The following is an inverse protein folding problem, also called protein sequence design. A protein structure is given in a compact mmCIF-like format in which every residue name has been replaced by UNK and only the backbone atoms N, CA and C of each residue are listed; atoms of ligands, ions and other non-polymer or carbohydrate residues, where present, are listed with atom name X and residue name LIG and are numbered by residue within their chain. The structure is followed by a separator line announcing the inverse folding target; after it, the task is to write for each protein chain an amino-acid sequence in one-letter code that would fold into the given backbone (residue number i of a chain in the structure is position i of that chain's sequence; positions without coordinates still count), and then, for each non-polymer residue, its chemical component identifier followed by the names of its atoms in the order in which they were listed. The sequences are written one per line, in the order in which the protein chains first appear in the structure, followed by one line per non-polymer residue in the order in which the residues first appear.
data_IF_955255732589
#
_entry.id   IF_955255732589
#
_cell.length_a   1.000
_cell.length_b   1.000
_cell.length_c   1.000
_cell.angle_alpha   90.00
_cell.angle_beta   90.00
_cell.angle_gamma   90.00
#
_symmetry.space_group_name_H-M   'P 1'
#
loop_
_entity.id
_entity.type
_entity.pdbx_description
1 polymer ?
#
# COMPACT_ATOMS: atom_id res chain seq x y z
N UNK A 1 16.11 -3.74 -20.71
CA UNK A 1 16.88 -3.55 -19.24
C UNK A 1 15.59 -3.21 -18.85
N UNK A 2 14.58 -4.11 -17.71
CA UNK A 2 13.13 -2.90 -17.13
C UNK A 2 14.11 -2.09 -15.88
N UNK A 3 13.27 -1.01 -16.15
CA UNK A 3 13.90 0.09 -15.18
C UNK A 3 13.31 -0.46 -13.93
N UNK A 4 14.47 -0.94 -12.92
CA UNK A 4 13.16 -1.05 -11.46
C UNK A 4 12.73 -0.15 -10.65
N UNK A 5 11.71 -0.40 -10.32
CA UNK A 5 10.91 0.78 -9.61
C UNK A 5 11.31 1.22 -8.09
N UNK A 6 11.28 2.13 -8.52
CA UNK A 6 11.95 3.38 -7.24
C UNK A 6 11.70 3.02 -5.73
N UNK A 7 12.22 2.12 -5.51
CA UNK A 7 12.13 1.39 -3.91
C UNK A 7 12.22 2.95 -3.10
N UNK A 8 11.61 2.76 -2.31
CA UNK A 8 11.03 3.50 -0.83
C UNK A 8 10.43 5.12 -1.36
N UNK A 9 10.47 5.01 -2.40
CA UNK A 9 9.08 6.25 -2.82
C UNK A 9 7.90 5.92 -2.67
N UNK A 10 7.03 7.06 -1.67
CA UNK A 10 5.62 6.96 -0.88
C UNK A 10 5.45 8.60 -1.32
N UNK A 11 3.60 8.23 -1.66
CA UNK A 11 3.16 9.84 -1.82
C UNK A 11 2.61 10.12 -0.57
N UNK A 12 2.01 11.22 -0.50
CA UNK A 12 1.27 11.78 1.14
C UNK A 12 0.00 11.90 0.15
N UNK A 13 -0.19 12.33 -1.06
CA UNK A 13 -1.17 12.29 -1.48
C UNK A 13 -2.37 11.48 -1.36
N UNK A 14 -3.68 11.14 -1.82
CA UNK A 14 -4.87 10.20 -1.96
C UNK A 14 -4.62 10.02 -2.84
N UNK A 15 -4.94 8.63 -3.66
CA UNK A 15 -4.98 7.65 -4.35
C UNK A 15 -5.47 8.35 -5.64
N UNK A 16 -6.67 9.01 -6.23
CA UNK A 16 -6.46 9.53 -7.33
C UNK A 16 -5.28 10.89 -7.55
N UNK A 17 -5.21 11.52 -6.51
CA UNK A 17 -4.32 12.56 -7.04
C UNK A 17 -3.03 11.86 -7.02
N UNK A 18 -2.67 11.14 -6.63
CA UNK A 18 -0.79 10.34 -6.48
C UNK A 18 -1.15 9.56 -8.07
N UNK A 19 -2.16 8.89 -8.56
CA UNK A 19 -2.21 8.32 -9.55
C UNK A 19 -1.81 9.24 -11.11
N UNK A 20 -2.65 10.25 -10.91
CA UNK A 20 -2.86 11.52 -11.75
C UNK A 20 -1.41 12.04 -11.95
N UNK A 21 -0.66 12.08 -10.53
CA UNK A 21 0.75 12.79 -10.55
C UNK A 21 1.74 11.91 -11.46
N UNK A 22 1.36 10.57 -11.33
CA UNK A 22 2.38 9.41 -11.73
C UNK A 22 2.45 9.37 -13.11
N UNK A 23 1.04 9.49 -13.68
CA UNK A 23 0.68 9.43 -15.15
C UNK A 23 1.42 10.78 -15.96
N UNK A 24 1.01 11.93 -15.28
CA UNK A 24 1.55 13.18 -15.57
C UNK A 24 3.13 12.96 -15.32
N UNK A 25 4.06 12.74 -14.44
CA UNK A 25 5.44 12.65 -14.35
C UNK A 25 5.54 11.33 -15.43
N UNK A 26 4.97 10.17 -15.64
CA UNK A 26 5.68 9.86 -17.26
C UNK A 26 5.02 9.62 -17.63
N UNK A 27 3.95 11.00 -18.26
CA UNK A 27 3.88 11.14 -19.61
C UNK A 27 2.73 10.02 -19.84
N UNK A 28 2.23 9.13 -19.59
CA UNK A 28 1.38 8.56 -19.67
C UNK A 28 0.18 9.02 -20.21
N UNK A 29 -0.95 8.82 -21.25
CA UNK A 29 -2.51 8.54 -21.52
C UNK A 29 -2.86 7.79 -20.68
N UNK A 30 -4.59 7.71 -20.63
CA UNK A 30 -5.18 7.05 -19.72
C UNK A 30 -5.04 5.38 -21.06
N UNK A 31 -5.06 5.74 -22.28
CA UNK A 31 -5.53 4.51 -23.21
C UNK A 31 -4.02 3.43 -23.25
N UNK A 32 -2.67 4.24 -22.87
CA UNK A 32 -1.25 3.70 -22.23
C UNK A 32 -1.23 2.79 -21.51
N UNK A 33 -1.55 3.51 -20.40
CA UNK A 33 -1.77 2.63 -19.26
C UNK A 33 -2.95 1.56 -18.84
N UNK A 34 -3.91 1.81 -19.71
CA UNK A 34 -5.25 0.46 -20.06
C UNK A 34 -4.40 -0.52 -20.77
N UNK A 35 -3.31 0.15 -21.50
CA UNK A 35 -3.12 -1.13 -22.24
C UNK A 35 -1.92 -2.03 -21.73
N UNK A 36 -1.22 -1.32 -20.41
CA UNK A 36 -0.12 -1.80 -19.60
C UNK A 36 -0.91 -2.67 -18.47
N UNK A 37 -1.58 -2.09 -18.22
CA UNK A 37 -2.45 -2.92 -16.65
C UNK A 37 -4.18 -3.71 -17.19
N UNK A 38 -4.60 -4.05 -18.69
CA UNK A 38 -5.56 -4.94 -19.19
C UNK A 38 -6.87 -3.94 -18.63
N UNK A 39 -6.53 -2.76 -17.84
CA UNK A 39 -7.76 -1.72 -17.29
C UNK A 39 -8.53 -1.44 -18.38
N UNK A 40 -9.64 -0.75 -18.47
CA UNK A 40 -10.27 -0.16 -19.14
C UNK A 40 -9.84 1.73 -19.21
N UNK A 41 -9.94 2.43 -20.29
CA UNK A 41 -9.44 3.73 -19.97
C UNK A 41 -10.26 4.56 -19.13
N UNK A 42 -11.57 4.18 -19.46
CA UNK A 42 -12.84 4.41 -18.46
C UNK A 42 -12.69 4.45 -17.11
N UNK A 43 -12.32 3.08 -16.64
CA UNK A 43 -12.44 2.91 -15.65
C UNK A 43 -11.25 3.49 -14.68
N UNK A 44 -9.61 3.55 -15.50
CA UNK A 44 -8.72 4.83 -14.93
C UNK A 44 -9.41 5.90 -14.83
N UNK A 45 -10.02 6.54 -16.10
CA UNK A 45 -10.24 7.92 -15.69
C UNK A 45 -11.33 8.17 -14.90
N UNK A 46 -12.26 7.21 -14.27
CA UNK A 46 -13.04 7.21 -12.98
C UNK A 46 -11.99 6.86 -11.66
N UNK A 47 -10.99 6.09 -11.64
CA UNK A 47 -9.88 5.94 -10.74
C UNK A 47 -9.39 7.74 -10.24
N UNK A 48 -8.72 8.23 -11.29
CA UNK A 48 -7.93 9.19 -11.32
C UNK A 48 -9.18 10.69 -11.16
N UNK A 49 -10.11 10.88 -11.13
CA UNK A 49 -11.21 11.56 -10.98
C UNK A 49 -11.63 10.93 -9.37
N UNK A 50 -11.50 10.24 -8.70
CA UNK A 50 -12.23 9.86 -7.31
C UNK A 50 -13.74 9.60 -7.63
N UNK A 51 -13.84 9.31 -8.94
CA UNK A 51 -15.04 9.04 -8.74
C UNK A 51 -15.88 7.56 -8.37
N UNK A 52 -14.95 6.48 -8.37
CA UNK A 52 -14.74 5.07 -7.91
C UNK A 52 -13.87 5.58 -6.58
N UNK A 53 -14.49 4.38 -5.98
CA UNK A 53 -14.12 4.28 -4.38
C UNK A 53 -11.91 3.87 -4.94
N UNK A 54 -11.39 3.45 -4.22
CA UNK A 54 -10.16 3.36 -3.88
C UNK A 54 -10.11 1.46 -4.37
N UNK A 55 -8.90 1.05 -5.45
CA UNK A 55 -9.58 -0.32 -5.78
C UNK A 55 -8.45 -1.26 -4.66
N UNK A 56 -9.05 -2.74 -4.75
CA UNK A 56 -8.57 -3.54 -3.95
C UNK A 56 -6.57 -3.93 -4.80
N UNK A 57 -5.94 -4.20 -3.71
CA UNK A 57 -4.36 -4.77 -3.86
C UNK A 57 -3.92 -5.16 -5.05
N UNK A 58 -4.83 -5.82 -5.59
CA UNK A 58 -4.40 -6.77 -7.07
C UNK A 58 -4.15 -5.41 -8.11
N UNK A 59 -5.09 -4.79 -8.03
CA UNK A 59 -5.52 -3.70 -9.30
C UNK A 59 -4.20 -2.35 -8.49
N UNK A 60 -4.17 -2.15 -7.49
CA UNK A 60 -3.05 -1.15 -6.91
C UNK A 60 -1.58 -1.53 -7.47
N UNK A 61 -1.80 -3.22 -7.04
CA UNK A 61 -0.13 -3.32 -7.73
C UNK A 61 -0.11 -3.59 -9.35
N UNK A 62 -1.19 -3.90 -9.83
CA UNK A 62 -1.26 -3.69 -11.18
C UNK A 62 -0.90 -2.36 -11.75
N UNK A 63 -0.95 -1.26 -11.28
CA UNK A 63 -0.82 0.01 -11.73
C UNK A 63 0.30 0.59 -10.84
N UNK A 64 0.88 0.12 -9.91
CA UNK A 64 2.36 0.67 -9.29
C UNK A 64 3.13 -0.01 -10.35
N UNK A 65 3.27 -1.64 -10.44
CA UNK A 65 4.30 -2.16 -11.81
C UNK A 65 3.97 -1.69 -12.92
N UNK A 66 2.82 -1.23 -13.52
CA UNK A 66 2.62 -0.18 -14.88
C UNK A 66 3.79 0.90 -15.07
N UNK A 67 3.70 1.77 -13.90
CA UNK A 67 4.12 3.55 -13.50
C UNK A 67 5.42 2.81 -12.59
N UNK A 68 6.24 1.77 -12.84
CA UNK A 68 7.73 1.67 -11.98
C UNK A 68 7.44 1.94 -10.86
N UNK A 69 6.31 1.68 -10.01
CA UNK A 69 6.89 2.31 -8.43
C UNK A 69 6.76 0.74 -7.68
N UNK A 70 6.72 1.17 -6.48
CA UNK A 70 6.43 -0.38 -5.32
C UNK A 70 4.36 0.44 -5.11
N UNK A 71 3.66 -0.63 -4.96
CA UNK A 71 2.63 -0.31 -4.34
C UNK A 71 2.46 0.84 -2.86
N UNK A 72 3.58 0.43 -2.24
CA UNK A 72 3.54 1.56 -1.01
C UNK A 72 3.80 2.74 -1.59
N UNK A 73 3.82 2.84 -2.67
CA UNK A 73 3.84 4.19 -3.31
C UNK A 73 2.65 5.20 -2.94
N UNK A 74 1.45 4.16 -3.17
CA UNK A 74 -0.03 4.34 -2.39
C UNK A 74 -0.32 4.75 -0.97
N UNK A 75 -0.95 5.69 -0.44
CA UNK A 75 -1.60 6.02 1.02
C UNK A 75 -1.88 4.80 1.12
N UNK A 76 -3.15 4.65 0.37
CA UNK A 76 -4.69 3.65 0.83
C UNK A 76 -4.12 2.01 0.81
N UNK A 77 -2.99 1.96 -0.29
CA UNK A 77 -2.20 0.54 0.03
C UNK A 77 -1.38 0.33 1.55
N UNK A 78 -0.85 1.21 2.05
CA UNK A 78 -0.09 1.65 2.93
C UNK A 78 -1.19 1.39 4.57
N UNK A 79 -2.09 1.98 4.42
CA UNK A 79 -3.33 2.08 5.19
C UNK A 79 -4.20 0.72 5.81
N UNK A 80 -4.52 0.13 4.61
CA UNK A 80 -4.53 -1.13 4.66
C UNK A 80 -3.80 -1.96 4.79
N UNK A 81 -2.58 -2.64 4.72
CA UNK A 81 -1.32 -2.87 5.53
C UNK A 81 -1.25 -2.47 7.06
N UNK A 82 -0.99 -1.41 7.13
CA UNK A 82 -1.17 -1.31 8.54
C UNK A 82 -2.77 -1.45 9.25
N UNK A 83 -3.98 -1.74 9.01
CA UNK A 83 -4.82 -1.83 9.36
C UNK A 83 -4.98 -3.10 9.95
N UNK A 84 -4.26 -4.04 8.67
CA UNK A 84 -4.16 -5.90 9.18
C UNK A 84 -3.28 -5.84 9.99
N UNK A 85 -2.18 -5.20 10.13
CA UNK A 85 -1.25 -5.34 11.28
C UNK A 85 -1.75 -5.16 12.84
N UNK A 86 -2.35 -3.91 12.57
CA UNK A 86 -2.93 -3.73 13.89
C UNK A 86 -4.08 -4.49 14.20
N UNK A 87 -4.88 -4.70 13.41
CA UNK A 87 -5.90 -5.98 13.79
C UNK A 87 -5.69 -7.20 14.36
N UNK A 88 -4.16 -7.46 14.12
CA UNK A 88 -3.38 -9.10 15.05
C UNK A 88 -2.85 -8.50 16.04
N UNK A 89 -2.40 -7.19 16.27
CA UNK A 89 -1.91 -6.28 17.52
C UNK A 89 -2.98 -5.36 18.28
N UNK A 90 -3.85 -5.89 19.29
CA UNK A 90 -5.06 -4.96 19.49
C UNK A 90 -4.13 -4.67 20.77
N UNK A 91 -3.53 -4.77 21.97
CA UNK A 91 -2.88 -4.08 22.65
C UNK A 91 -2.55 -3.12 21.43
N UNK A 92 -1.22 -2.45 21.13
CA UNK A 92 -1.23 -1.80 20.28
C UNK A 92 -1.78 -0.95 19.64
N UNK A 93 -3.36 -1.25 19.11
CA UNK A 93 -4.11 -0.59 18.17
C UNK A 93 -4.92 0.10 19.36
N UNK A 94 -5.18 -0.66 20.52
CA UNK A 94 -5.85 0.46 21.75
C UNK A 94 -4.96 1.41 22.34
N UNK A 95 -3.81 1.34 22.34
CA UNK A 95 -2.61 2.23 22.95
C UNK A 95 -2.70 3.59 21.98
N UNK A 96 -2.49 3.44 20.61
CA UNK A 96 -2.01 4.24 19.41
C UNK A 96 -3.78 4.75 19.31
N UNK A 97 -4.83 4.35 19.89
CA UNK A 97 -5.75 5.06 19.84
C UNK A 97 -6.16 5.84 21.19
N UNK A 98 -5.66 5.73 22.10
CA UNK A 98 -5.34 6.62 23.34
C UNK A 98 -4.91 7.92 22.73
N UNK A 99 -3.49 7.23 22.04
CA UNK A 99 -2.52 8.00 21.87
C UNK A 99 -2.77 9.14 20.85
N UNK A 100 -3.57 8.64 19.85
CA UNK A 100 -4.23 9.68 18.39
C UNK A 100 -5.57 9.97 18.58
N UNK A 101 -6.26 9.99 19.75
CA UNK A 101 -7.85 10.13 19.32
C UNK A 101 -7.75 11.04 20.74
N UNK A 102 -7.29 10.06 21.87
CA UNK A 102 -7.46 10.55 23.27
C UNK A 102 -6.83 11.36 24.16
N UNK A 103 -5.76 12.37 22.85
CA UNK A 103 -4.66 13.05 23.65
C UNK A 103 -3.65 12.11 24.86
N UNK A 104 -3.41 10.53 24.83
CA UNK A 104 -3.18 10.21 25.56
C UNK A 104 -1.27 10.38 25.62
N UNK A 105 -0.39 10.37 26.88
CA UNK A 105 0.59 10.54 26.81
C UNK A 105 1.34 9.37 25.91
N UNK A 106 2.58 9.80 24.73
CA UNK A 106 3.33 8.95 24.87
C UNK A 106 4.44 8.20 25.43
N UNK A 107 4.16 6.81 25.79
CA UNK A 107 5.35 6.22 26.57
C UNK A 107 6.26 4.92 26.16
N UNK A 108 7.21 4.69 26.94
CA UNK A 108 8.08 3.72 26.73
C UNK A 108 7.62 2.61 26.20
N UNK A 109 6.57 2.36 26.88
CA UNK A 109 5.40 0.73 26.52
C UNK A 109 4.78 0.56 24.68
N UNK A 110 4.57 2.25 24.75
CA UNK A 110 4.42 2.08 23.21
C UNK A 110 5.36 1.53 22.11
N UNK A 111 6.48 2.13 22.38
CA UNK A 111 7.65 1.58 21.87
C UNK A 111 8.29 0.56 21.68
N UNK A 112 8.56 0.36 22.73
CA UNK A 112 8.36 -1.78 22.60
C UNK A 112 7.05 -2.58 21.81
N UNK A 113 5.97 -2.21 22.00
CA UNK A 113 4.73 -2.86 21.24
C UNK A 113 5.10 -2.58 19.83
N UNK A 114 5.84 -1.70 19.42
CA UNK A 114 6.05 -1.17 17.83
C UNK A 114 6.82 -1.96 17.53
N UNK A 115 7.62 -2.36 18.03
CA UNK A 115 8.85 -3.21 17.67
C UNK A 115 8.43 -4.35 18.00
N UNK A 116 7.48 -5.02 18.68
CA UNK A 116 7.57 -6.28 18.64
C UNK A 116 5.95 -6.42 17.53
N UNK A 117 5.09 -5.90 17.50
CA UNK A 117 4.45 -5.91 15.90
C UNK A 117 5.22 -5.88 14.34
N UNK A 118 6.26 -4.95 14.50
CA UNK A 118 7.35 -5.07 13.54
C UNK A 118 7.75 -6.81 13.37
N UNK A 119 7.98 -7.58 14.24
CA UNK A 119 8.32 -8.83 14.11
C UNK A 119 7.51 -10.51 14.09
N UNK A 120 6.59 -10.10 13.95
CA UNK A 120 5.20 -10.79 13.81
C UNK A 120 4.67 -11.20 12.48
N UNK A 121 5.49 -9.88 11.29
CA UNK A 121 5.71 -10.31 10.31
C UNK A 121 6.08 -11.23 9.63
N UNK A 122 7.15 -11.21 10.13
CA UNK A 122 8.21 -11.87 9.41
C UNK A 122 8.54 -13.71 9.65
N UNK A 123 7.89 -13.69 10.51
CA UNK A 123 7.59 -15.13 11.56
C UNK A 123 6.24 -15.65 10.32
N UNK A 124 5.38 -15.40 9.87
CA UNK A 124 4.14 -15.73 8.84
C UNK A 124 5.23 -16.16 7.48
N UNK A 125 5.81 -15.14 6.88
CA UNK A 125 6.58 -15.82 5.64
C UNK A 125 7.00 -16.90 5.73
N UNK A 126 7.70 -17.52 6.61
CA UNK A 126 8.92 -18.55 7.35
C UNK A 126 7.69 -19.94 7.24
N UNK A 127 7.13 -20.08 6.42
CA UNK A 127 6.26 -21.56 6.10
C UNK A 127 7.20 -22.61 5.17
N UNK A 128 7.73 -23.57 5.80
CA UNK A 128 8.56 -24.01 4.60
C UNK A 128 7.89 -24.68 3.69
N UNK A 129 7.56 -24.73 2.16
CA UNK A 129 7.19 -25.04 1.12
C UNK A 129 7.59 -26.69 1.38
N UNK A 130 6.66 -27.57 1.72
CA UNK A 130 7.06 -28.83 1.52
C UNK A 130 6.67 -29.18 0.46
N UNK A 131 7.32 -29.12 -0.63
CA UNK A 131 6.96 -29.60 -2.33
C UNK A 131 7.42 -31.50 -1.67
N UNK A 132 6.22 -32.12 -1.95
CA UNK A 132 6.09 -33.81 -2.06
C UNK A 132 6.86 -33.78 -3.30
N UNK A 133 7.83 -34.92 -2.82
CA UNK A 133 8.63 -35.42 -4.00
C UNK A 133 8.53 -37.17 -3.85
N UNK A 134 8.10 -37.38 -5.19
CA UNK A 134 7.78 -38.76 -5.03
C UNK A 134 8.49 -39.79 -4.35
#
# INVERSE_FOLDING_TARGET
MLAQPAKGRRSRERFPAALRGLMEERRLSYRQLAYKTRLSAGYLNHLTKGSRPVPADPVIESLAHALHVEPDYFMEFRLRRLADVLGEAPILADQLYGILLCEAPVTSEVGELLSDAARADDAEDAKPSNVVSL
#
